data_IF_549986544945
#
_entry.id   IF_549986544945
#
_cell.length_a   1.000
_cell.length_b   1.000
_cell.length_c   1.000
_cell.angle_alpha   90.00
_cell.angle_beta   90.00
_cell.angle_gamma   90.00
#
_symmetry.space_group_name_H-M   'P 1'
#
loop_
_entity.id
_entity.type
_entity.pdbx_description
1 polymer ?
#
# COMPACT_ATOMS: atom_id res chain seq x y z
N UNK A 1 10.10 12.12 -10.00
CA UNK A 1 9.24 11.52 -10.17
C UNK A 1 8.01 10.69 -9.48
N UNK A 2 6.99 11.19 -8.66
CA UNK A 2 6.50 10.10 -7.88
C UNK A 2 4.94 10.18 -8.04
N UNK A 3 3.83 9.62 -8.12
CA UNK A 3 2.78 9.12 -8.20
C UNK A 3 2.12 10.25 -7.21
N UNK A 4 1.06 10.82 -7.91
CA UNK A 4 0.78 12.06 -6.64
C UNK A 4 -0.84 11.67 -6.11
N UNK A 5 -1.22 10.47 -6.76
CA UNK A 5 -3.05 10.41 -6.56
C UNK A 5 -2.75 9.26 -5.87
N UNK A 6 -4.08 9.69 -4.61
CA UNK A 6 -4.55 8.72 -3.22
C UNK A 6 -5.15 7.47 -3.99
N UNK A 7 -4.66 6.43 -3.36
CA UNK A 7 -4.91 4.77 -3.93
C UNK A 7 -6.16 4.98 -3.57
N UNK A 8 -6.73 3.48 -4.24
CA UNK A 8 -7.70 3.56 -3.83
C UNK A 8 -7.88 2.40 -2.60
N UNK A 9 -8.51 1.89 -1.69
CA UNK A 9 -8.54 0.42 -0.57
C UNK A 9 -8.58 -1.04 -1.63
N UNK A 10 -8.55 -0.57 -2.29
CA UNK A 10 -8.83 -1.70 -3.20
C UNK A 10 -7.48 -1.78 -4.46
N UNK A 11 -6.90 -1.07 -4.79
CA UNK A 11 -5.56 -0.79 -5.05
C UNK A 11 -4.59 -0.91 -4.31
N UNK A 12 -4.87 -0.61 -3.08
CA UNK A 12 -3.77 -1.30 -1.97
C UNK A 12 -3.63 -2.35 -1.90
N UNK A 13 -4.89 -3.00 -1.43
CA UNK A 13 -4.72 -4.51 -1.40
C UNK A 13 -4.10 -5.34 -2.84
N UNK A 14 -4.49 -5.56 -3.99
CA UNK A 14 -4.35 -5.66 -4.65
C UNK A 14 -2.43 -5.35 -4.97
N UNK A 15 -1.79 -4.07 -4.69
CA UNK A 15 -0.81 -3.99 -4.50
C UNK A 15 0.18 -4.58 -3.80
N UNK A 16 -0.63 -4.85 -2.04
CA UNK A 16 -0.09 -5.38 -1.29
C UNK A 16 0.41 -7.34 -1.55
N UNK A 17 -0.84 -7.67 -2.40
CA UNK A 17 -0.86 -9.25 -2.75
C UNK A 17 -0.01 -9.30 -4.17
N UNK A 18 0.32 -8.50 -4.89
CA UNK A 18 1.37 -8.52 -6.22
C UNK A 18 2.64 -8.30 -5.15
N UNK A 19 2.83 -7.59 -4.41
CA UNK A 19 4.37 -7.25 -3.69
C UNK A 19 4.37 -8.94 -2.45
N UNK A 20 3.57 -9.95 -3.34
CA UNK A 20 3.91 -11.09 -2.24
C UNK A 20 3.70 -10.80 -0.72
N UNK A 21 2.98 -9.68 -0.39
CA UNK A 21 3.00 -9.53 1.24
C UNK A 21 1.69 -9.98 1.67
N UNK A 22 1.79 -10.70 3.16
CA UNK A 22 0.69 -11.20 3.90
C UNK A 22 0.07 -9.47 4.42
N UNK A 23 -0.68 -9.45 4.76
CA UNK A 23 -1.23 -8.41 5.88
C UNK A 23 -0.47 -7.93 7.42
N UNK A 24 0.16 -9.05 7.98
CA UNK A 24 1.26 -8.70 8.46
C UNK A 24 2.53 -8.35 8.47
N UNK A 25 2.82 -8.80 7.75
CA UNK A 25 3.93 -8.23 6.94
C UNK A 25 3.96 -7.30 6.75
N UNK A 26 3.41 -6.81 5.46
CA UNK A 26 2.77 -5.12 5.48
C UNK A 26 2.00 -4.56 6.48
N UNK A 27 1.95 -4.58 7.61
CA UNK A 27 1.85 -3.97 8.71
C UNK A 27 2.92 -3.79 9.39
N UNK A 28 3.67 -4.60 9.65
CA UNK A 28 4.97 -4.75 9.84
C UNK A 28 6.06 -3.40 9.01
N UNK A 29 6.16 -3.51 8.11
CA UNK A 29 6.88 -2.34 7.41
C UNK A 29 6.48 -1.23 7.49
N UNK A 30 5.42 -1.11 7.53
CA UNK A 30 4.87 -0.16 7.50
C UNK A 30 4.33 0.74 9.22
N UNK A 31 5.32 -0.13 9.82
CA UNK A 31 5.17 0.47 11.42
C UNK A 31 3.67 0.49 12.02
N UNK A 32 2.81 -0.01 11.49
CA UNK A 32 1.16 -0.23 11.75
C UNK A 32 0.84 -1.81 12.67
N UNK A 33 -0.58 -1.65 13.11
CA UNK A 33 -0.78 -2.92 13.50
C UNK A 33 -1.67 -3.46 12.62
N UNK A 34 -1.95 -4.59 12.00
CA UNK A 34 -2.32 -5.32 11.12
C UNK A 34 -3.87 -5.15 11.12
N UNK A 35 -4.54 -4.58 12.25
CA UNK A 35 -6.04 -4.10 11.98
C UNK A 35 -6.16 -2.64 11.15
N UNK A 36 -4.76 -1.64 11.99
CA UNK A 36 -5.03 -0.83 11.28
C UNK A 36 -4.71 -0.86 9.53
N UNK A 37 -3.72 -1.60 9.15
CA UNK A 37 -3.81 -2.44 7.61
C UNK A 37 -5.13 -2.52 6.81
N UNK A 38 -5.58 -3.60 7.51
CA UNK A 38 -7.12 -3.95 7.28
C UNK A 38 -8.30 -2.81 6.87
N UNK A 39 -7.77 -1.42 7.74
CA UNK A 39 -8.51 -0.47 7.89
C UNK A 39 -8.18 0.29 6.56
N UNK A 40 -7.01 0.68 5.92
CA UNK A 40 -6.29 0.89 4.47
C UNK A 40 -6.95 -0.30 3.35
N UNK A 41 -7.09 -1.06 3.71
CA UNK A 41 -7.62 -1.81 2.68
C UNK A 41 -9.55 -2.26 2.39
N UNK A 42 -10.12 -1.44 3.48
CA UNK A 42 -11.66 -1.69 3.47
C UNK A 42 -12.10 -0.14 3.14
N UNK A 43 -12.62 -0.42 1.49
CA UNK A 43 -13.12 0.81 0.70
C UNK A 43 -14.28 1.33 2.25
N UNK A 44 -14.77 0.87 2.94
CA UNK A 44 -15.80 1.47 4.06
C UNK A 44 -15.41 2.41 5.11
N UNK A 45 -14.05 2.51 5.07
CA UNK A 45 -13.43 3.21 5.99
C UNK A 45 -12.06 4.45 5.49
N UNK A 46 -12.43 5.97 5.98
CA UNK A 46 -11.61 6.86 5.51
C UNK A 46 -10.50 6.98 5.07
N UNK A 47 -9.75 6.37 5.46
CA UNK A 47 -8.31 6.27 5.83
C UNK A 47 -7.41 5.23 4.91
N UNK A 48 -7.23 5.47 3.61
CA UNK A 48 -6.12 4.99 2.56
C UNK A 48 -4.87 5.18 2.76
N UNK A 49 -3.59 4.83 2.31
CA UNK A 49 -2.48 5.05 2.02
C UNK A 49 -2.21 6.68 1.66
N UNK A 50 -1.78 7.30 2.35
CA UNK A 50 -0.86 8.68 1.89
C UNK A 50 0.18 8.28 0.14
N UNK A 51 0.00 9.45 -0.52
CA UNK A 51 0.56 9.36 -1.58
C UNK A 51 2.31 8.62 -1.54
N UNK A 52 3.09 8.97 -0.49
CA UNK A 52 4.42 8.87 -0.18
C UNK A 52 4.32 6.84 0.30
N UNK A 53 3.68 6.45 0.97
CA UNK A 53 3.52 5.11 1.56
C UNK A 53 2.71 4.22 0.31
N UNK A 54 2.05 4.84 -0.53
CA UNK A 54 1.44 4.18 -1.81
C UNK A 54 2.24 3.89 -2.79
N UNK A 55 3.50 5.41 -2.79
CA UNK A 55 4.65 5.02 -4.05
C UNK A 55 5.60 4.45 -2.78
N UNK A 56 5.85 4.04 -1.80
CA UNK A 56 7.07 3.04 -1.48
C UNK A 56 6.25 1.73 -2.07
N UNK A 57 4.85 1.18 -1.62
CA UNK A 57 4.18 0.17 -1.92
C UNK A 57 4.08 -0.64 -3.58
N UNK A 58 3.80 0.60 -4.22
CA UNK A 58 4.42 0.51 -5.51
C UNK A 58 5.65 -0.05 -5.82
N UNK A 59 6.63 0.79 -5.02
CA UNK A 59 8.47 -0.23 -5.84
C UNK A 59 8.41 -1.27 -4.90
N UNK A 60 8.12 -1.73 -3.76
CA UNK A 60 7.70 -3.51 -3.24
C UNK A 60 7.07 -4.19 -4.20
N UNK A 61 6.15 -3.88 -4.79
CA UNK A 61 5.03 -4.45 -5.72
C UNK A 61 5.90 -4.79 -7.47
N UNK A 62 7.27 -3.69 -7.64
CA UNK A 62 7.78 -3.96 -8.64
C UNK A 62 6.95 -3.00 -10.26
N UNK A 63 5.83 -2.22 -9.59
CA UNK A 63 4.83 -1.55 -10.19
C UNK A 63 5.15 -0.20 -10.63
N UNK A 64 5.87 0.54 -9.60
CA UNK A 64 6.32 2.00 -9.64
C UNK A 64 6.80 2.71 -11.37
N UNK A 65 6.30 3.54 -11.81
CA UNK A 65 6.16 3.79 -13.50
C UNK A 65 7.83 4.29 -13.50
N UNK A 66 8.89 4.80 -12.51
CA UNK A 66 9.95 5.87 -12.66
C UNK A 66 11.19 4.65 -12.19
N UNK A 67 10.87 3.83 -10.81
CA UNK A 67 11.98 3.81 -10.06
C UNK A 67 11.63 1.94 -9.63
N UNK A 68 12.40 1.90 -9.50
CA UNK A 68 12.99 0.05 -9.25
C UNK A 68 13.65 0.16 -8.33
N UNK A 69 13.75 -0.97 -7.42
CA UNK A 69 14.40 -1.65 -6.44
C UNK A 69 14.88 -2.76 -6.28
#
# INVERSE_FOLDING_TARGET
MTVQNKPSADDVRQLREAAGLSVEQAAALFECLPRSWQSKENPNTRGTLTVGEYNFLLLLAGKHPYLSI
#
